data_IF_761302604184
#
_entry.id   IF_761302604184
#
_cell.length_a   1.000
_cell.length_b   1.000
_cell.length_c   1.000
_cell.angle_alpha   90.00
_cell.angle_beta   90.00
_cell.angle_gamma   90.00
#
_symmetry.space_group_name_H-M   'P 1'
#
loop_
_entity.id
_entity.type
_entity.pdbx_description
1 polymer ?
#
# COMPACT_ATOMS: atom_id res chain seq x y z
N UNK A 1 -16.34 -21.20 -18.87
CA UNK A 1 -15.89 -22.03 -17.46
C UNK A 1 -16.55 -21.68 -16.09
N UNK A 2 -16.61 -19.88 -15.89
CA UNK A 2 -17.20 -19.51 -14.86
C UNK A 2 -18.95 -20.04 -14.73
N UNK A 3 -19.48 -19.91 -16.13
CA UNK A 3 -21.03 -20.52 -16.38
C UNK A 3 -20.71 -22.28 -16.21
N UNK A 4 -19.70 -22.94 -16.15
CA UNK A 4 -20.33 -24.22 -16.58
C UNK A 4 -20.17 -24.94 -14.84
N UNK A 5 -19.14 -23.98 -13.97
CA UNK A 5 -19.10 -24.02 -12.65
C UNK A 5 -20.58 -23.34 -11.67
N UNK A 6 -21.60 -22.61 -12.41
CA UNK A 6 -22.32 -22.14 -11.77
C UNK A 6 -21.88 -21.33 -10.77
N UNK A 7 -21.32 -20.43 -11.04
CA UNK A 7 -20.17 -19.32 -9.90
C UNK A 7 -20.37 -17.95 -10.71
N UNK A 8 -20.34 -17.26 -9.24
CA UNK A 8 -20.60 -15.38 -10.07
C UNK A 8 -19.14 -15.18 -10.16
N UNK A 9 -17.97 -15.65 -9.55
CA UNK A 9 -16.41 -15.29 -9.80
C UNK A 9 -15.59 -16.48 -9.94
N UNK A 10 -14.21 -16.33 -10.12
CA UNK A 10 -13.64 -17.44 -10.46
C UNK A 10 -11.98 -16.47 -9.89
N UNK A 11 -11.28 -16.81 -9.01
CA UNK A 11 -10.08 -16.23 -8.37
C UNK A 11 -8.79 -17.32 -9.21
N UNK A 12 -8.31 -17.11 -9.79
CA UNK A 12 -7.22 -17.98 -10.30
C UNK A 12 -5.78 -17.05 -9.51
N UNK A 13 -4.94 -17.78 -8.77
CA UNK A 13 -3.95 -17.76 -8.37
C UNK A 13 -2.91 -18.46 -9.64
N UNK A 14 -2.07 -17.69 -11.00
CA UNK A 14 -1.27 -18.35 -11.94
C UNK A 14 -0.33 -18.76 -11.34
N UNK A 15 0.17 -17.87 -10.22
CA UNK A 15 1.59 -18.15 -9.79
C UNK A 15 2.03 -17.35 -8.46
N UNK A 16 2.42 -17.94 -7.52
CA UNK A 16 3.13 -17.22 -6.36
C UNK A 16 4.34 -16.92 -6.75
N UNK A 17 5.53 -16.47 -7.12
CA UNK A 17 6.65 -16.07 -6.71
C UNK A 17 7.44 -15.72 -5.16
N UNK A 18 7.86 -16.58 -4.87
CA UNK A 18 9.02 -16.50 -3.36
C UNK A 18 10.27 -16.32 -3.40
N UNK A 19 10.90 -14.88 -3.00
CA UNK A 19 12.65 -15.26 -3.15
C UNK A 19 12.79 -14.54 -2.12
N UNK A 20 13.53 -15.13 -1.25
CA UNK A 20 14.30 -14.74 0.13
C UNK A 20 15.86 -14.24 -0.22
N UNK A 21 15.84 -13.77 0.64
CA UNK A 21 17.19 -12.42 0.79
C UNK A 21 17.35 -12.42 1.94
N UNK A 22 18.81 -12.37 2.68
CA UNK A 22 19.33 -11.21 3.92
C UNK A 22 18.87 -9.94 4.38
N UNK A 23 17.93 -9.81 5.31
CA UNK A 23 17.90 -8.80 5.43
C UNK A 23 17.99 -8.21 6.60
N UNK A 24 17.49 -7.09 7.40
CA UNK A 24 17.74 -6.71 8.36
C UNK A 24 16.37 -5.64 9.28
N UNK A 25 15.97 -6.12 10.78
CA UNK A 25 14.89 -5.16 11.20
C UNK A 25 15.53 -3.86 11.90
N UNK A 26 14.61 -3.25 12.02
CA UNK A 26 14.94 -2.16 13.50
C UNK A 26 13.64 -2.03 13.86
N UNK A 27 13.95 -1.88 15.03
CA UNK A 27 12.81 -1.39 16.10
C UNK A 27 13.06 -0.48 16.76
N UNK A 28 12.40 0.45 17.04
CA UNK A 28 12.45 1.36 17.53
C UNK A 28 12.80 1.68 18.62
N UNK A 29 12.81 0.58 19.82
CA UNK A 29 13.18 0.29 21.19
C UNK A 29 14.71 -0.36 21.70
N UNK A 30 15.25 -0.83 19.97
CA UNK A 30 16.05 -1.56 20.16
C UNK A 30 17.28 -0.50 19.23
N UNK A 31 18.21 -0.57 19.49
CA UNK A 31 19.12 0.56 19.17
C UNK A 31 20.48 -0.14 17.96
N UNK A 32 20.36 -1.17 17.83
CA UNK A 32 20.97 -2.43 17.29
C UNK A 32 19.54 -3.17 15.89
N UNK A 33 20.38 -3.05 14.76
CA UNK A 33 19.62 -3.71 14.16
C UNK A 33 19.77 -5.16 13.69
N UNK A 34 18.59 -6.00 14.05
CA UNK A 34 18.73 -7.45 14.02
C UNK A 34 18.59 -7.99 12.78
N UNK A 35 19.22 -9.07 12.50
CA UNK A 35 19.40 -10.52 11.54
C UNK A 35 18.09 -10.96 11.16
N UNK A 36 17.62 -10.57 9.83
CA UNK A 36 16.30 -11.25 9.20
C UNK A 36 16.38 -11.90 8.02
N UNK A 37 15.36 -12.54 7.65
CA UNK A 37 15.21 -12.94 6.17
C UNK A 37 13.93 -11.96 5.75
N UNK A 38 14.14 -11.44 4.55
CA UNK A 38 13.79 -10.73 3.94
C UNK A 38 12.56 -12.13 2.92
N UNK A 39 11.52 -11.92 2.20
CA UNK A 39 10.73 -12.73 1.66
C UNK A 39 10.37 -12.02 0.71
N UNK A 40 10.49 -11.55 -0.70
CA UNK A 40 10.11 -10.58 -1.74
C UNK A 40 8.78 -11.98 -2.31
N UNK A 41 7.35 -11.45 -1.97
CA UNK A 41 6.23 -12.18 -2.48
C UNK A 41 5.93 -11.30 -3.48
N UNK A 42 5.79 -12.60 -5.09
CA UNK A 42 5.09 -11.72 -6.31
C UNK A 42 3.76 -12.31 -6.84
N UNK A 43 2.80 -12.42 -6.05
CA UNK A 43 1.27 -13.41 -6.88
C UNK A 43 1.25 -12.76 -8.47
N UNK A 44 0.20 -13.52 -8.85
CA UNK A 44 -0.37 -13.24 -9.93
C UNK A 44 -1.69 -13.66 -9.71
N UNK A 45 -2.79 -12.82 -9.91
CA UNK A 45 -3.93 -13.28 -9.83
C UNK A 45 -5.16 -12.91 -10.81
N UNK A 46 -5.59 -13.72 -11.11
CA UNK A 46 -6.10 -13.24 -12.37
C UNK A 46 -8.28 -13.53 -11.52
N UNK A 47 -9.14 -12.53 -12.10
CA UNK A 47 -10.79 -12.59 -11.41
C UNK A 47 -10.99 -12.66 -13.02
N UNK A 48 -12.02 -13.83 -13.04
CA UNK A 48 -13.13 -14.00 -14.31
C UNK A 48 -14.46 -13.91 -13.30
N UNK A 49 -15.45 -13.23 -14.58
CA UNK A 49 -16.85 -13.04 -13.95
C UNK A 49 -17.41 -14.00 -15.21
N UNK A 50 -18.47 -14.25 -15.35
CA UNK A 50 -19.33 -15.06 -15.98
C UNK A 50 -19.64 -13.96 -17.45
N UNK A 51 -19.92 -14.81 -18.61
CA UNK A 51 -19.74 -13.70 -19.96
C UNK A 51 -18.58 -13.00 -20.46
N UNK A 52 -17.69 -13.54 -19.92
CA UNK A 52 -16.71 -12.70 -20.55
C UNK A 52 -15.27 -13.86 -20.38
N UNK A 53 -14.55 -13.47 -21.78
CA UNK A 53 -13.45 -14.77 -22.09
C UNK A 53 -12.16 -13.77 -21.61
N UNK A 54 -12.40 -12.73 -21.15
CA UNK A 54 -10.89 -12.10 -20.24
C UNK A 54 -11.06 -11.73 -18.78
N UNK A 55 -9.93 -11.95 -18.37
CA UNK A 55 -10.54 -11.64 -16.85
C UNK A 55 -10.85 -9.73 -17.02
N UNK A 56 -11.53 -10.11 -15.98
CA UNK A 56 -11.73 -8.64 -15.53
C UNK A 56 -11.09 -7.95 -15.17
N UNK A 57 -9.77 -8.22 -14.18
CA UNK A 57 -8.74 -7.60 -13.65
C UNK A 57 -7.26 -8.42 -13.35
N UNK A 58 -6.54 -8.26 -12.97
CA UNK A 58 -5.04 -8.63 -12.70
C UNK A 58 -4.45 -8.04 -11.46
N UNK A 59 -4.33 -8.71 -10.72
CA UNK A 59 -3.31 -7.89 -9.66
C UNK A 59 -2.03 -9.13 -9.78
N UNK A 60 -1.00 -7.72 -9.75
CA UNK A 60 0.40 -8.62 -9.48
C UNK A 60 1.16 -7.24 -8.97
N UNK A 61 0.92 -7.58 -7.65
CA UNK A 61 1.65 -6.75 -6.84
C UNK A 61 3.24 -7.65 -6.49
N UNK A 62 4.02 -6.65 -6.56
CA UNK A 62 4.91 -7.41 -5.27
C UNK A 62 5.25 -6.48 -3.64
N UNK A 63 5.78 -7.56 -2.53
CA UNK A 63 5.67 -6.75 -1.67
C UNK A 63 6.71 -7.39 -1.01
N UNK A 64 6.70 -7.32 0.22
CA UNK A 64 8.35 -8.03 0.71
C UNK A 64 7.97 -7.71 2.34
N UNK A 65 8.16 -9.21 3.17
CA UNK A 65 7.38 -9.61 4.43
C UNK A 65 9.05 -9.95 4.95
N UNK A 66 9.09 -9.58 6.35
CA UNK A 66 10.39 -10.07 6.63
C UNK A 66 10.40 -10.86 7.92
N UNK A 67 11.35 -12.41 8.54
CA UNK A 67 11.07 -12.87 9.13
C UNK A 67 12.57 -12.54 10.12
N UNK A 68 12.59 -12.55 11.55
CA UNK A 68 14.05 -12.05 12.49
C UNK A 68 14.15 -13.66 12.18
N UNK A 69 15.75 -14.05 12.61
CA UNK A 69 16.01 -15.40 12.34
C UNK A 69 15.92 -15.48 13.67
N UNK A 70 15.56 -16.71 13.73
CA UNK A 70 15.25 -17.48 15.34
C UNK A 70 15.57 -18.67 14.93
N UNK A 71 15.79 -19.40 16.25
CA UNK A 71 15.45 -21.18 16.20
C UNK A 71 14.61 -21.79 15.62
N UNK A 72 13.35 -20.96 15.71
CA UNK A 72 12.42 -21.82 14.98
C UNK A 72 11.88 -21.35 13.35
N UNK A 73 12.76 -20.10 13.23
CA UNK A 73 12.71 -19.88 11.72
C UNK A 73 12.87 -21.07 10.95
N UNK A 74 12.19 -22.13 9.95
CA UNK A 74 12.05 -22.77 9.14
C UNK A 74 11.73 -22.18 7.24
N UNK A 75 12.13 -22.91 6.56
CA UNK A 75 11.60 -22.72 4.69
C UNK A 75 10.34 -22.94 5.05
N UNK A 76 9.30 -24.20 5.51
CA UNK A 76 8.93 -24.52 5.89
C UNK A 76 7.34 -23.37 6.24
N UNK A 77 8.05 -22.61 7.33
CA UNK A 77 7.39 -21.99 8.29
C UNK A 77 7.55 -20.29 7.28
N UNK A 78 8.30 -19.63 6.52
CA UNK A 78 8.53 -18.84 5.69
C UNK A 78 7.30 -19.56 4.34
N UNK A 79 7.80 -20.20 3.49
CA UNK A 79 6.66 -20.64 2.65
C UNK A 79 5.44 -20.49 2.99
N UNK A 80 4.73 -20.95 4.68
CA UNK A 80 3.57 -20.85 4.67
C UNK A 80 2.85 -19.51 4.86
N UNK A 81 3.83 -18.50 5.75
CA UNK A 81 3.67 -17.21 5.80
C UNK A 81 3.49 -16.42 4.71
N UNK A 82 4.46 -16.77 3.95
CA UNK A 82 4.14 -15.88 2.58
C UNK A 82 3.40 -15.78 1.76
N UNK A 83 3.02 -17.42 1.49
CA UNK A 83 1.89 -17.86 0.43
C UNK A 83 0.40 -17.39 1.40
N UNK A 84 0.05 -17.58 2.73
CA UNK A 84 -1.21 -16.37 3.77
C UNK A 84 -1.14 -14.68 3.21
N UNK A 85 0.14 -14.27 3.07
CA UNK A 85 0.27 -13.05 2.80
C UNK A 85 -0.09 -13.17 1.37
N UNK A 86 0.29 -13.67 0.36
CA UNK A 86 0.16 -13.67 -0.97
C UNK A 86 -1.35 -13.80 -1.38
N UNK A 87 -2.10 -14.68 -0.26
CA UNK A 87 -3.49 -14.89 -0.66
C UNK A 87 -4.23 -13.10 -0.22
N UNK A 88 -3.50 -12.66 0.68
CA UNK A 88 -4.13 -11.79 1.74
C UNK A 88 -4.42 -10.61 -0.01
N UNK A 89 -3.19 -10.28 -0.53
CA UNK A 89 -3.44 -8.88 -1.30
C UNK A 89 -4.23 -8.89 -2.39
N UNK A 90 -5.02 -9.98 -3.20
CA UNK A 90 -6.24 -9.58 -3.80
C UNK A 90 -7.50 -9.43 -3.34
N UNK A 91 -7.24 -9.78 -1.95
CA UNK A 91 -8.50 -9.02 -1.21
C UNK A 91 -8.64 -7.51 -0.96
N UNK A 92 -7.42 -6.94 -0.66
CA UNK A 92 -7.52 -5.50 -0.89
C UNK A 92 -8.39 -4.85 -1.84
N UNK A 93 -7.89 -5.76 -3.21
CA UNK A 93 -9.20 -5.21 -4.41
C UNK A 93 -10.03 -5.47 -5.11
N UNK A 94 -10.46 -6.31 -3.46
CA UNK A 94 -12.05 -7.40 -4.07
C UNK A 94 -13.25 -6.75 -2.98
N UNK A 95 -12.84 -6.24 -1.78
CA UNK A 95 -13.21 -5.95 -1.05
C UNK A 95 -13.05 -4.59 -0.31
N UNK A 96 -14.45 -3.90 0.05
CA UNK A 96 -14.20 -2.37 0.55
C UNK A 96 -13.47 -2.41 1.63
N UNK A 97 -12.63 -1.57 1.91
CA UNK A 97 -11.15 -1.24 3.19
C UNK A 97 -11.23 -0.28 3.40
N UNK A 98 -11.06 0.44 4.53
CA UNK A 98 -10.52 1.54 5.02
C UNK A 98 -9.08 1.57 5.03
N UNK A 99 -8.76 2.61 4.37
CA UNK A 99 -6.70 3.02 3.88
C UNK A 99 -6.84 4.31 5.27
N UNK A 100 -5.77 3.97 4.85
CA UNK A 100 -5.33 4.95 6.24
C UNK A 100 -4.21 5.63 5.20
N UNK A 101 -4.17 7.18 5.15
CA UNK A 101 -3.12 7.83 4.21
C UNK A 101 -2.36 8.62 4.68
N UNK A 102 -1.65 8.58 5.32
CA UNK A 102 -0.41 10.24 5.49
C UNK A 102 0.06 10.98 4.62
N UNK A 103 -0.23 11.99 4.75
CA UNK A 103 0.51 13.25 3.58
C UNK A 103 1.16 14.55 4.73
N UNK A 104 1.80 14.75 3.67
CA UNK A 104 2.64 15.59 4.41
C UNK A 104 2.19 17.17 3.37
N UNK A 105 2.30 18.39 4.76
CA UNK A 105 1.85 19.15 4.05
C UNK A 105 2.73 20.55 4.69
N UNK A 106 2.81 21.57 4.20
CA UNK A 106 3.61 22.48 4.17
C UNK A 106 2.42 23.84 5.30
N UNK A 107 3.05 23.78 6.22
CA UNK A 107 1.98 25.26 7.56
C UNK A 107 2.81 26.17 7.73
N UNK A 108 4.20 26.50 6.85
CA UNK A 108 4.58 27.66 6.83
C UNK A 108 4.83 28.27 6.03
N UNK A 109 5.29 29.87 6.18
CA UNK A 109 5.47 30.69 5.30
C UNK A 109 5.19 31.28 4.97
N UNK A 110 3.99 32.02 4.12
CA UNK A 110 2.96 33.08 4.42
C UNK A 110 1.74 32.76 4.94
N UNK A 111 0.82 33.88 5.26
CA UNK A 111 -0.29 34.10 5.69
C UNK A 111 -0.92 32.50 5.28
N UNK A 112 -1.26 32.89 4.47
CA UNK A 112 -2.24 31.99 3.38
C UNK A 112 -1.88 30.12 3.56
N UNK A 113 -0.66 30.10 4.24
CA UNK A 113 -0.26 28.46 3.91
C UNK A 113 -0.28 28.41 5.33
N UNK A 114 0.09 29.36 6.15
CA UNK A 114 -0.19 29.23 7.85
C UNK A 114 -1.58 28.92 8.20
N UNK A 115 -2.72 29.77 7.31
CA UNK A 115 -4.18 29.89 7.94
C UNK A 115 -4.52 28.24 7.46
N UNK A 116 -4.30 27.87 5.95
CA UNK A 116 -4.19 26.69 5.66
C UNK A 116 -4.40 25.69 6.61
N UNK A 117 -2.69 26.11 7.79
CA UNK A 117 -2.10 24.31 8.20
C UNK A 117 -3.30 24.63 9.54
N UNK A 118 -3.85 25.76 10.07
CA UNK A 118 -4.74 26.14 11.14
C UNK A 118 -6.40 25.22 10.78
N UNK A 119 -6.61 25.23 9.59
CA UNK A 119 -8.27 25.10 9.08
C UNK A 119 -7.65 23.39 9.05
N UNK A 120 -7.10 22.62 8.56
CA UNK A 120 -6.60 21.42 8.75
C UNK A 120 -6.31 20.67 9.86
N UNK A 121 -6.35 21.96 10.88
CA UNK A 121 -6.08 20.51 12.20
C UNK A 121 -7.14 20.96 13.15
N UNK A 122 -7.94 21.74 12.26
CA UNK A 122 -9.55 21.54 13.15
C UNK A 122 -10.79 21.00 11.79
N UNK A 123 -9.54 20.31 11.59
CA UNK A 123 -10.65 19.29 10.14
C UNK A 123 -11.33 19.69 8.98
N UNK A 124 -10.97 21.13 8.79
CA UNK A 124 -11.83 22.00 7.90
C UNK A 124 -11.03 21.65 6.33
N UNK A 125 -11.13 20.92 5.79
CA UNK A 125 -10.28 20.48 4.67
C UNK A 125 -10.63 21.70 3.89
N UNK A 126 -11.99 22.48 3.25
CA UNK A 126 -12.48 22.56 2.28
C UNK A 126 -11.78 24.26 2.22
N UNK A 127 -11.71 24.64 3.75
CA UNK A 127 -11.26 25.80 4.13
C UNK A 127 -9.60 25.71 3.74
N UNK A 128 -9.04 25.11 4.47
CA UNK A 128 -7.79 24.54 4.30
C UNK A 128 -7.36 24.17 2.78
N UNK A 129 -8.02 23.78 1.95
CA UNK A 129 -7.71 23.96 0.17
C UNK A 129 -7.99 25.39 -0.63
N UNK A 130 -8.90 26.00 0.32
CA UNK A 130 -9.34 27.63 -0.34
C UNK A 130 -8.34 28.16 0.14
N UNK A 131 -7.28 28.39 1.14
CA UNK A 131 -6.06 28.97 1.61
C UNK A 131 -5.32 28.71 0.38
N UNK A 132 -4.77 27.28 0.61
CA UNK A 132 -3.74 26.80 -0.73
C UNK A 132 -4.32 27.29 -1.85
N UNK A 133 -5.21 27.41 -2.75
CA UNK A 133 -5.27 27.73 -3.88
C UNK A 133 -4.91 29.06 -4.12
N UNK A 134 -5.32 29.91 -3.16
CA UNK A 134 -4.82 31.29 -3.18
C UNK A 134 -3.41 31.70 -3.03
N UNK A 135 -2.76 30.84 -2.49
CA UNK A 135 -1.12 30.90 -2.09
C UNK A 135 -0.42 30.07 -3.44
N UNK A 136 -1.26 29.17 -4.20
CA UNK A 136 -0.89 28.78 -5.12
C UNK A 136 -0.94 29.77 -6.34
N UNK A 137 -1.84 30.50 -6.35
CA UNK A 137 -2.55 31.34 -7.42
C UNK A 137 -1.34 33.00 -7.33
N UNK A 138 -1.54 33.39 -6.15
CA UNK A 138 -0.60 34.23 -6.12
C UNK A 138 1.39 34.05 -5.95
N UNK A 139 2.19 32.96 -5.86
CA UNK A 139 2.76 32.73 -6.31
C UNK A 139 3.46 32.36 -7.15
N UNK A 140 5.33 32.14 -7.35
CA UNK A 140 5.60 31.72 -8.66
C UNK A 140 6.76 30.95 -7.94
N UNK A 141 6.97 30.17 -8.66
CA UNK A 141 8.79 29.11 -8.63
C UNK A 141 8.70 28.20 -7.41
N UNK A 142 9.39 27.85 -6.57
CA UNK A 142 9.14 27.03 -5.24
C UNK A 142 8.11 26.95 -4.37
N UNK A 143 7.62 28.42 -4.04
CA UNK A 143 6.76 29.03 -3.28
C UNK A 143 5.03 28.38 -3.83
N UNK A 144 4.95 28.11 -4.85
CA UNK A 144 3.92 27.40 -6.09
C UNK A 144 3.77 26.39 -5.71
N UNK A 145 5.05 25.32 -5.66
CA UNK A 145 5.32 24.20 -5.67
C UNK A 145 4.96 23.97 -3.89
N UNK A 146 5.25 24.22 -3.27
CA UNK A 146 4.71 24.18 -1.74
C UNK A 146 3.13 23.81 -1.34
N UNK A 147 2.45 24.87 -2.09
CA UNK A 147 1.06 25.32 -2.17
C UNK A 147 0.38 24.46 -3.24
N UNK A 148 0.87 23.55 -3.97
CA UNK A 148 0.39 22.45 -4.94
C UNK A 148 0.38 21.02 -4.14
#
# INVERSE_FOLDING_TARGET
MSEDLGVDMILSFDRIHIQTKPGVLFYPDFPMPIDAVDGIISPIVRVYIPNRDKPLFVVAKQDTISWEIEPALSDRKIVKEASEYAASIPVEHLLPHWDEVARFYYDGGNIEMRDAGVYLRENNWDEAYSQWKIAYEKRKGQQKMKAA
#
